data_IF_493456851536
#
_entry.id   IF_493456851536
#
_cell.length_a   1.000
_cell.length_b   1.000
_cell.length_c   1.000
_cell.angle_alpha   90.00
_cell.angle_beta   90.00
_cell.angle_gamma   90.00
#
_symmetry.space_group_name_H-M   'P 1'
#
loop_
_entity.id
_entity.type
_entity.pdbx_description
1 polymer ?
#
# COMPACT_ATOMS: atom_id res chain seq x y z
N UNK A 1 0.13 -18.28 15.06
CA UNK A 1 0.51 -18.92 13.40
C UNK A 1 -0.66 -18.51 13.15
N UNK A 2 -1.59 -19.03 12.96
CA UNK A 2 -3.09 -18.82 11.99
C UNK A 2 -3.31 -17.51 11.56
N UNK A 3 -2.86 -16.17 11.90
CA UNK A 3 -2.75 -14.68 11.72
C UNK A 3 -1.56 -14.76 10.19
N UNK A 4 -0.24 -15.07 10.64
CA UNK A 4 1.08 -15.11 9.76
C UNK A 4 0.38 -16.01 8.37
N UNK A 5 -0.37 -17.11 8.46
CA UNK A 5 -1.08 -18.00 7.41
C UNK A 5 -2.15 -17.23 7.02
N UNK A 6 -2.35 -16.24 7.12
CA UNK A 6 -3.44 -15.48 6.50
C UNK A 6 -3.53 -13.88 5.67
N UNK A 7 -2.25 -13.56 6.46
CA UNK A 7 -1.91 -12.28 5.55
C UNK A 7 -0.54 -12.52 4.98
N UNK A 8 -0.21 -13.86 4.69
CA UNK A 8 1.06 -14.35 3.18
C UNK A 8 0.48 -13.29 2.27
N UNK A 9 -0.64 -12.96 1.48
CA UNK A 9 -0.98 -12.43 0.43
C UNK A 9 -0.12 -11.14 0.97
N UNK A 10 -0.63 -10.43 1.81
CA UNK A 10 -0.11 -8.73 2.51
C UNK A 10 1.47 -8.70 2.45
N UNK A 11 2.31 -9.99 2.94
CA UNK A 11 3.73 -9.69 2.88
C UNK A 11 4.17 -10.44 1.85
N UNK A 12 3.63 -11.02 1.01
CA UNK A 12 4.11 -11.11 -0.82
C UNK A 12 3.96 -10.17 -1.43
N UNK A 13 2.80 -8.92 -1.29
CA UNK A 13 2.95 -7.74 -1.73
C UNK A 13 3.73 -6.49 -1.03
N UNK A 14 3.53 -7.04 0.03
CA UNK A 14 4.64 -6.01 0.64
C UNK A 14 5.93 -6.13 0.06
N UNK A 15 6.94 -6.94 -0.18
CA UNK A 15 7.90 -7.45 -0.37
C UNK A 15 7.90 -7.26 -1.92
N UNK A 16 6.43 -7.38 -3.04
CA UNK A 16 6.58 -6.81 -4.26
C UNK A 16 6.70 -5.45 -3.85
N UNK A 17 5.88 -4.64 -3.50
CA UNK A 17 6.52 -2.90 -3.32
C UNK A 17 7.21 -2.88 -2.53
N UNK A 18 8.28 -3.06 -1.65
CA UNK A 18 9.65 -2.87 -1.92
C UNK A 18 10.44 -2.36 -2.93
N UNK A 19 9.90 -3.90 -3.45
CA UNK A 19 11.34 -4.44 -4.57
C UNK A 19 10.96 -3.35 -5.84
N UNK A 20 9.69 -3.40 -6.27
CA UNK A 20 9.16 -2.37 -7.52
C UNK A 20 9.54 -0.79 -7.26
N UNK A 21 9.18 -0.60 -6.25
CA UNK A 21 9.20 0.96 -5.18
C UNK A 21 10.88 1.47 -5.31
N UNK A 22 12.10 0.89 -4.93
CA UNK A 22 13.35 0.86 -5.13
C UNK A 22 14.19 0.38 -6.09
N UNK A 23 13.38 -0.69 -7.39
CA UNK A 23 14.31 -0.50 -8.56
C UNK A 23 14.14 0.36 -9.18
N UNK A 24 15.73 0.92 -9.88
CA UNK A 24 16.28 1.59 -10.43
C UNK A 24 15.26 2.13 -12.12
N UNK A 25 14.57 2.88 -12.24
CA UNK A 25 13.52 2.74 -13.41
C UNK A 25 14.44 2.51 -15.12
N UNK A 26 15.49 2.82 -14.85
CA UNK A 26 16.62 2.45 -16.32
C UNK A 26 16.25 3.39 -17.71
N UNK A 27 16.14 2.63 -19.06
CA UNK A 27 15.04 2.77 -19.98
C UNK A 27 13.85 2.14 -20.03
N UNK A 28 12.81 2.42 -19.26
CA UNK A 28 11.69 2.24 -18.75
C UNK A 28 10.86 3.72 -18.48
N UNK A 29 11.69 4.40 -18.06
CA UNK A 29 11.16 6.24 -18.33
C UNK A 29 10.96 6.70 -19.41
N UNK A 30 11.90 5.98 -20.50
CA UNK A 30 11.57 6.72 -21.87
C UNK A 30 10.76 5.88 -22.83
N UNK A 31 10.06 4.53 -22.07
CA UNK A 31 8.49 4.10 -23.03
C UNK A 31 7.61 5.49 -23.28
N UNK A 32 6.72 5.53 -24.10
CA UNK A 32 5.63 6.73 -24.17
C UNK A 32 4.86 6.20 -23.60
N UNK A 33 4.29 4.89 -22.41
CA UNK A 33 3.66 4.59 -21.72
C UNK A 33 3.43 5.07 -20.46
N UNK A 34 4.89 6.04 -20.20
CA UNK A 34 5.15 6.64 -18.66
C UNK A 34 5.10 8.14 -19.08
N UNK A 35 3.84 8.68 -18.23
CA UNK A 35 3.60 10.04 -18.44
C UNK A 35 3.86 11.01 -16.87
N UNK A 36 4.28 12.21 -17.05
CA UNK A 36 4.75 12.65 -15.86
C UNK A 36 3.24 12.10 -14.34
N UNK A 37 3.76 11.93 -13.01
CA UNK A 37 2.90 11.29 -12.13
C UNK A 37 2.58 9.66 -12.46
N UNK A 38 2.44 9.06 -13.51
CA UNK A 38 2.81 7.88 -13.19
C UNK A 38 3.20 7.27 -12.13
N UNK A 39 4.41 7.24 -11.62
CA UNK A 39 4.59 6.76 -10.33
C UNK A 39 3.95 7.21 -9.62
N UNK A 40 3.27 8.16 -9.47
CA UNK A 40 2.33 8.65 -8.28
C UNK A 40 0.59 7.43 -7.99
N UNK A 41 0.50 7.12 -9.33
CA UNK A 41 -0.47 6.37 -9.51
C UNK A 41 -0.69 4.64 -9.19
N UNK A 42 0.72 4.66 -9.64
CA UNK A 42 1.53 3.44 -9.33
C UNK A 42 1.80 2.69 -7.65
N UNK A 43 2.09 3.97 -7.09
CA UNK A 43 2.46 3.97 -5.50
C UNK A 43 0.47 4.08 -4.92
N UNK A 44 -0.14 4.95 -5.34
CA UNK A 44 -1.69 5.11 -4.85
C UNK A 44 -2.35 3.18 -5.16
N UNK A 45 -2.34 2.78 -6.29
CA UNK A 45 -2.74 1.72 -6.30
C UNK A 45 -1.51 0.70 -5.97
N UNK A 46 -0.63 0.30 -5.76
CA UNK A 46 0.12 -0.67 -4.68
C UNK A 46 -0.55 -0.47 -3.24
N UNK A 47 -0.85 0.71 -2.71
CA UNK A 47 -1.28 0.78 -1.14
C UNK A 47 -2.93 0.94 -0.97
N UNK A 48 -3.52 0.93 -2.08
CA UNK A 48 -4.52 0.53 -2.60
C UNK A 48 -4.85 -1.07 -2.72
N UNK A 49 -4.36 -1.58 -3.04
CA UNK A 49 -4.06 -3.04 -2.73
C UNK A 49 -3.88 -3.45 -1.74
N UNK A 50 -2.28 -3.29 -1.33
CA UNK A 50 -2.17 -3.32 0.32
C UNK A 50 -3.05 -3.70 1.43
N UNK A 51 -4.09 -2.69 1.28
CA UNK A 51 -4.86 -2.50 2.39
C UNK A 51 -5.63 -3.00 2.22
N UNK A 52 -6.44 -3.37 0.76
CA UNK A 52 -6.99 -4.84 1.12
C UNK A 52 -6.90 -6.00 1.19
N UNK A 53 -5.46 -6.39 0.91
CA UNK A 53 -4.88 -7.35 1.40
C UNK A 53 -4.73 -8.03 2.86
N UNK A 54 -4.23 -6.55 3.72
CA UNK A 54 -3.93 -6.45 4.80
C UNK A 54 -5.59 -6.71 5.74
N UNK A 55 -6.72 -6.07 5.46
CA UNK A 55 -7.91 -6.14 5.85
C UNK A 55 -8.43 -7.49 5.51
N UNK A 56 -8.61 -8.30 4.34
CA UNK A 56 -8.66 -9.36 4.09
C UNK A 56 -8.35 -10.50 4.94
N UNK A 57 -6.67 -10.34 5.15
CA UNK A 57 -6.14 -11.22 5.98
C UNK A 57 -6.54 -11.42 7.71
N UNK A 58 -7.03 -9.75 7.59
CA UNK A 58 -7.20 -9.97 9.18
C UNK A 58 -8.77 -10.08 9.75
N UNK A 59 -9.81 -10.06 8.67
CA UNK A 59 -11.12 -10.56 8.59
C UNK A 59 -11.03 -12.33 8.67
N UNK A 60 -10.11 -12.71 7.70
CA UNK A 60 -9.99 -14.67 7.56
C UNK A 60 -9.44 -15.27 8.63
N UNK A 61 -8.73 -14.20 9.67
CA UNK A 61 -8.22 -14.95 11.09
C UNK A 61 -9.10 -14.58 11.95
N UNK A 62 -10.50 -14.65 11.44
CA UNK A 62 -11.33 -14.34 12.16
C UNK A 62 -11.95 -13.47 13.38
N UNK A 63 -10.95 -12.22 13.08
CA UNK A 63 -11.16 -10.43 13.50
C UNK A 63 -12.67 -9.84 12.96
N UNK A 64 -13.62 -9.51 13.44
CA UNK A 64 -14.65 -8.33 13.25
C UNK A 64 -13.62 -7.25 12.60
N UNK A 65 -14.07 -6.83 11.64
CA UNK A 65 -13.65 -5.49 11.04
C UNK A 65 -14.78 -4.58 11.93
N UNK A 66 -14.19 -3.25 12.63
CA UNK A 66 -14.38 -2.25 12.90
C UNK A 66 -13.89 -0.81 12.68
N UNK A 67 -14.74 0.14 12.66
CA UNK A 67 -13.59 1.43 12.19
C UNK A 67 -12.61 1.51 12.82
N UNK A 68 -12.25 1.10 14.13
CA UNK A 68 -10.77 0.90 14.99
C UNK A 68 -9.44 0.44 14.03
N UNK A 69 -10.24 -0.46 13.93
CA UNK A 69 -9.17 -1.59 13.46
C UNK A 69 -9.09 -1.03 11.46
N UNK A 70 -9.95 -0.70 10.91
CA UNK A 70 -9.60 -0.72 9.74
C UNK A 70 -8.36 0.86 9.21
N UNK A 71 -9.07 2.07 10.95
CA UNK A 71 -7.39 3.18 11.04
C UNK A 71 -6.52 2.54 11.04
N UNK A 72 -6.93 1.59 12.41
CA UNK A 72 -5.07 1.10 12.32
C UNK A 72 -4.63 0.39 11.14
N UNK A 73 -5.08 -0.15 10.72
CA UNK A 73 -4.32 -0.79 9.51
C UNK A 73 -4.01 0.44 8.35
N UNK A 74 -4.83 1.40 8.22
CA UNK A 74 -4.58 2.27 7.24
C UNK A 74 -3.24 2.84 7.74
N UNK A 75 -3.26 3.40 9.08
CA UNK A 75 -2.10 4.04 9.79
C UNK A 75 -0.41 2.98 9.70
N UNK A 76 -0.81 1.94 9.78
CA UNK A 76 0.10 1.18 9.63
C UNK A 76 0.88 0.98 7.89
N UNK A 77 -0.07 1.34 7.03
CA UNK A 77 0.04 0.96 5.52
C UNK A 77 0.80 2.41 5.40
N UNK A 78 0.69 3.54 5.71
CA UNK A 78 0.91 4.62 5.34
C UNK A 78 2.28 5.19 6.27
N UNK A 79 2.25 4.22 7.57
CA UNK A 79 4.17 4.09 8.08
C UNK A 79 4.99 3.07 7.51
N UNK A 80 4.12 2.09 6.54
CA UNK A 80 4.73 1.75 6.11
C UNK A 80 5.64 2.61 4.38
N UNK A 81 4.39 2.99 3.95
CA UNK A 81 4.78 3.63 2.81
C UNK A 81 6.41 4.80 2.97
N UNK A 82 5.68 5.79 4.11
CA UNK A 82 6.37 6.43 4.75
C UNK A 82 8.48 5.59 5.02
N UNK A 83 8.26 4.38 5.39
CA UNK A 83 9.49 3.46 5.67
C UNK A 83 10.19 3.60 4.00
N UNK A 84 9.16 3.11 3.16
CA UNK A 84 9.69 2.81 1.47
C UNK A 84 10.87 4.02 1.31
N UNK A 85 9.52 5.31 1.27
CA UNK A 85 10.13 6.72 0.91
C UNK A 85 11.58 6.69 1.70
N UNK A 86 11.72 7.04 3.26
CA UNK A 86 13.12 6.47 3.93
C UNK A 86 14.10 6.13 3.42
N UNK A 87 13.97 4.80 3.21
CA UNK A 87 14.39 3.33 2.52
C UNK A 87 15.51 4.22 0.95
N UNK A 88 14.11 4.52 0.28
CA UNK A 88 14.64 5.86 -0.96
C UNK A 88 15.65 6.89 -0.90
N UNK A 89 15.64 7.47 0.42
CA UNK A 89 16.23 8.52 0.89
C UNK A 89 18.01 8.04 0.83
N UNK A 90 17.59 6.93 2.50
CA UNK A 90 18.65 6.99 2.63
C UNK A 90 20.06 5.45 2.29
N UNK A 91 18.99 4.79 1.62
CA UNK A 91 19.75 3.57 1.40
C UNK A 91 19.60 3.67 -0.63
N UNK A 92 18.61 3.93 -1.04
CA UNK A 92 19.00 3.61 -2.82
C UNK A 92 18.75 4.97 -3.13
N UNK A 93 19.78 5.95 -2.99
CA UNK A 93 20.42 6.94 -3.36
C UNK A 93 20.48 7.24 -4.69
N UNK A 94 19.63 6.80 -5.58
CA UNK A 94 19.53 6.80 -6.84
C UNK A 94 18.32 7.00 -7.91
N UNK A 95 17.03 7.70 -6.28
CA UNK A 95 15.79 7.98 -6.30
C UNK A 95 15.53 8.53 -5.23
N UNK A 96 14.84 9.89 -5.49
CA UNK A 96 14.91 11.08 -5.08
C UNK A 96 13.56 10.92 -3.93
N UNK A 97 13.68 10.21 -2.84
CA UNK A 97 12.37 10.04 -2.05
C UNK A 97 11.56 11.36 -2.19
N UNK A 98 10.12 11.23 -2.32
CA UNK A 98 9.43 12.37 -2.67
C UNK A 98 8.09 12.05 -1.81
N UNK A 99 7.90 13.27 -1.02
CA UNK A 99 6.84 13.77 -0.23
C UNK A 99 5.52 13.20 -0.88
N UNK A 100 5.41 13.77 -2.44
CA UNK A 100 4.39 13.40 -2.97
C UNK A 100 4.07 11.62 -3.21
N UNK A 101 5.05 11.09 -3.43
CA UNK A 101 4.50 9.85 -3.04
C UNK A 101 4.11 9.16 -2.15
N UNK A 102 4.39 9.73 -0.87
CA UNK A 102 4.15 9.07 0.21
C UNK A 102 2.35 9.78 0.09
N UNK A 103 2.56 10.76 -0.22
CA UNK A 103 0.66 11.29 -0.27
C UNK A 103 -0.09 10.70 -1.11
N UNK A 104 0.54 10.37 -2.58
CA UNK A 104 -0.20 9.06 -3.18
C UNK A 104 -0.39 7.52 -2.43
N UNK A 105 0.42 7.35 -1.84
CA UNK A 105 0.08 5.95 -1.04
C UNK A 105 -0.59 6.22 -0.01
N UNK A 106 -0.69 7.14 0.84
CA UNK A 106 -2.00 7.60 1.54
C UNK A 106 -3.30 7.82 1.28
N UNK A 107 -3.67 8.31 -0.04
CA UNK A 107 -4.37 8.61 -0.79
C UNK A 107 -4.81 7.08 -1.06
N UNK A 108 -4.43 6.11 -1.68
CA UNK A 108 -4.62 4.65 -1.86
C UNK A 108 -5.20 4.09 -0.65
N UNK A 109 -4.36 4.23 0.09
CA UNK A 109 -4.68 3.40 1.58
C UNK A 109 -5.72 4.08 2.15
N UNK A 110 -6.40 5.50 1.79
CA UNK A 110 -7.75 5.92 2.30
C UNK A 110 -8.76 5.66 1.15
N UNK A 111 -8.64 5.54 0.10
CA UNK A 111 -9.57 5.01 -0.52
C UNK A 111 -9.88 3.50 -0.71
N UNK A 112 -9.09 2.36 -0.59
CA UNK A 112 -9.24 1.50 0.15
C UNK A 112 -10.00 1.04 1.19
N UNK A 113 -9.47 1.45 2.31
CA UNK A 113 -10.07 1.68 3.58
C UNK A 113 -11.41 2.55 3.45
N UNK A 114 -11.87 3.44 2.92
CA UNK A 114 -13.01 3.85 3.10
C UNK A 114 -14.20 3.12 2.28
N UNK A 115 -13.81 1.92 0.76
CA UNK A 115 -14.43 1.51 0.30
C UNK A 115 -14.81 -0.10 0.42
N UNK A 116 -13.94 -0.32 1.34
CA UNK A 116 -14.21 -1.25 2.44
C UNK A 116 -14.75 -1.18 3.72
N UNK A 117 -14.56 -0.41 4.57
CA UNK A 117 -15.58 0.18 5.43
C UNK A 117 -17.47 0.71 4.56
N UNK A 118 -17.44 1.10 3.91
CA UNK A 118 -18.54 1.50 3.01
C UNK A 118 -19.46 0.26 2.81
N UNK A 119 -18.96 -1.15 2.03
CA UNK A 119 -19.22 -2.03 1.43
C UNK A 119 -19.54 -3.09 2.74
N UNK A 120 -18.51 -3.18 3.82
CA UNK A 120 -18.88 -3.76 4.88
C UNK A 120 -19.90 -3.85 5.74
N UNK A 121 -20.26 -2.44 5.43
CA UNK A 121 -21.44 -1.84 7.33
C UNK A 121 -22.42 -1.83 5.73
N UNK A 122 -22.22 -1.75 4.69
CA UNK A 122 -23.72 -1.74 3.58
C UNK A 122 -23.99 -3.25 3.61
N UNK A 123 -23.03 -4.51 3.39
CA UNK A 123 -23.56 -5.88 3.63
C UNK A 123 -23.81 -6.41 5.30
N UNK A 124 -23.63 -5.85 6.04
CA UNK A 124 -23.52 -6.16 7.28
C UNK A 124 -24.82 -6.11 7.52
N UNK A 125 -26.03 -5.43 7.42
CA UNK A 125 -27.00 -5.48 7.29
C UNK A 125 -28.13 -6.66 7.69
#
# INVERSE_FOLDING_TARGET
MKQLKQQRLTILWSVLVLVLCNMPMGSVSESPMFFPGFDKLVHCGFFFVFVVLAINGYVRAGHTLDIKSALALFFISVAFGGAVELLQLYVFTWRDGNWADLFADAVGAGMATFSILVTYYAVKK
#
